data_IF_907404635950
#
_entry.id   IF_907404635950
#
_cell.length_a   1.000
_cell.length_b   1.000
_cell.length_c   1.000
_cell.angle_alpha   90.00
_cell.angle_beta   90.00
_cell.angle_gamma   90.00
#
_symmetry.space_group_name_H-M   'P 1'
#
loop_
_entity.id
_entity.type
_entity.pdbx_description
1 polymer ?
#
# COMPACT_ATOMS: atom_id res chain seq x y z
N UNK A 1 -2.45 10.57 13.06
CA UNK A 1 -1.98 10.42 11.51
C UNK A 1 -2.50 8.62 11.17
N UNK A 2 -3.06 9.03 10.08
CA UNK A 2 -3.88 7.36 9.40
C UNK A 2 -2.84 7.32 8.23
N UNK A 3 -1.87 5.82 8.09
CA UNK A 3 -1.34 5.21 7.11
C UNK A 3 -2.12 4.30 6.35
N UNK A 4 -2.32 4.34 4.99
CA UNK A 4 -2.37 3.10 4.53
C UNK A 4 -2.02 2.48 3.63
N UNK A 5 -1.37 1.17 3.48
CA UNK A 5 -0.37 0.60 2.69
C UNK A 5 -0.97 -0.23 2.03
N UNK A 6 -1.25 -0.12 0.26
CA UNK A 6 -1.18 -1.56 -0.25
C UNK A 6 0.09 -1.95 -0.89
N UNK A 7 0.47 -3.27 -0.34
CA UNK A 7 1.70 -4.10 -0.38
C UNK A 7 1.39 -5.75 -0.65
N UNK A 8 1.93 -6.32 -1.35
CA UNK A 8 2.28 -7.74 -1.44
C UNK A 8 2.54 -8.39 -0.90
N UNK A 9 3.25 -7.65 0.33
CA UNK A 9 4.38 -8.22 2.08
C UNK A 9 3.78 -7.26 3.09
N UNK A 10 3.03 -6.83 3.43
CA UNK A 10 2.18 -6.72 4.49
C UNK A 10 3.20 -7.08 5.71
N UNK A 11 3.90 -8.04 6.09
CA UNK A 11 4.72 -8.02 6.74
C UNK A 11 5.71 -7.44 6.84
N UNK A 12 6.24 -7.30 5.67
CA UNK A 12 7.75 -6.49 5.98
C UNK A 12 7.78 -5.32 6.99
N UNK A 13 6.71 -5.07 6.85
CA UNK A 13 5.88 -3.50 7.97
C UNK A 13 6.05 -3.75 9.29
N UNK A 14 6.47 -5.34 10.09
CA UNK A 14 6.64 -5.35 11.15
C UNK A 14 7.94 -4.83 11.60
N UNK A 15 8.97 -4.45 11.32
CA UNK A 15 10.46 -4.32 11.50
C UNK A 15 10.10 -3.15 11.72
N UNK A 16 9.27 -2.34 11.49
CA UNK A 16 8.82 -1.00 11.56
C UNK A 16 7.93 -0.51 12.93
N UNK A 17 6.53 -1.16 12.75
CA UNK A 17 5.58 -0.97 13.60
C UNK A 17 5.95 -1.41 15.11
N UNK A 18 6.80 -2.85 15.23
CA UNK A 18 6.77 -3.21 16.30
C UNK A 18 8.06 -2.34 16.80
N UNK A 19 9.14 -1.96 16.44
CA UNK A 19 10.45 -1.61 17.18
C UNK A 19 10.57 -0.20 16.74
N UNK A 20 11.81 0.77 17.52
CA UNK A 20 12.15 1.95 17.62
C UNK A 20 11.08 3.07 17.40
N UNK A 21 11.40 4.21 16.73
CA UNK A 21 10.51 5.39 17.02
C UNK A 21 8.94 5.49 16.71
N UNK A 22 8.89 4.27 15.27
CA UNK A 22 7.35 4.27 14.62
C UNK A 22 6.95 3.10 15.39
N UNK A 23 7.11 2.24 15.95
CA UNK A 23 7.05 0.93 16.96
C UNK A 23 5.94 2.05 18.74
N UNK A 24 6.70 2.62 18.83
CA UNK A 24 6.00 3.22 19.88
C UNK A 24 5.51 4.53 19.80
N UNK A 25 5.32 5.25 18.41
CA UNK A 25 4.40 6.04 17.80
C UNK A 25 2.59 5.27 17.70
N UNK A 26 2.84 3.78 16.90
CA UNK A 26 1.90 3.26 16.81
C UNK A 26 1.71 2.33 18.45
N UNK A 27 1.99 1.99 19.20
CA UNK A 27 1.19 1.93 20.68
C UNK A 27 1.14 2.90 21.32
N UNK A 28 1.65 3.68 20.96
CA UNK A 28 0.93 5.25 21.95
C UNK A 28 -0.46 6.50 20.77
N UNK A 29 -0.72 5.07 19.90
CA UNK A 29 -1.82 5.33 18.89
C UNK A 29 -1.72 7.15 18.61
N UNK A 30 -0.55 7.32 17.94
CA UNK A 30 -0.02 8.37 17.69
C UNK A 30 -0.24 8.09 16.07
N UNK A 31 0.10 7.15 15.82
CA UNK A 31 -0.02 6.95 14.33
C UNK A 31 -0.66 5.51 13.74
N UNK A 32 -1.64 5.56 12.88
CA UNK A 32 -2.60 4.23 12.62
C UNK A 32 -1.85 3.01 11.59
N UNK A 33 -1.29 2.62 11.13
CA UNK A 33 -0.90 1.75 10.22
C UNK A 33 -1.90 0.47 9.32
N UNK A 34 -2.47 0.81 8.49
CA UNK A 34 -3.31 -0.09 8.05
C UNK A 34 -2.88 -0.98 6.73
N UNK A 35 -3.19 -2.15 6.42
CA UNK A 35 -2.32 -2.74 5.43
C UNK A 35 -3.37 -3.79 3.88
N UNK A 36 -3.28 -3.23 2.87
CA UNK A 36 -4.14 -3.95 2.11
C UNK A 36 -3.13 -5.12 1.07
N UNK A 37 -3.19 -5.83 0.62
CA UNK A 37 -2.71 -7.29 -0.19
C UNK A 37 -3.14 -7.25 -1.02
N UNK A 38 -3.47 -6.44 -2.81
CA UNK A 38 -3.34 -6.88 -3.80
C UNK A 38 -4.31 -8.73 -4.38
N UNK A 39 -3.61 -9.63 -3.39
CA UNK A 39 -4.01 -11.33 -3.43
C UNK A 39 -4.85 -11.20 -3.00
N UNK A 40 -5.64 -10.35 -2.32
CA UNK A 40 -7.04 -10.69 -1.23
C UNK A 40 -8.11 -10.46 -2.14
N UNK A 41 -7.81 -9.26 -3.52
CA UNK A 41 -8.88 -8.86 -4.01
C UNK A 41 -8.42 -9.48 -5.92
N UNK A 42 -8.02 -10.72 -5.65
CA UNK A 42 -8.05 -11.62 -7.01
C UNK A 42 -9.04 -12.58 -6.74
N UNK A 43 -9.63 -12.96 -8.00
CA UNK A 43 -10.84 -13.75 -8.41
C UNK A 43 -10.31 -14.90 -8.92
N UNK A 44 -8.99 -15.16 -9.34
CA UNK A 44 -8.49 -17.00 -9.57
C UNK A 44 -8.15 -17.48 -8.39
N UNK A 45 -8.35 -18.70 -8.47
CA UNK A 45 -7.81 -19.91 -7.28
C UNK A 45 -6.39 -19.49 -6.78
N UNK A 46 -5.66 -19.25 -7.91
CA UNK A 46 -4.43 -18.72 -7.32
C UNK A 46 -3.90 -17.31 -6.68
N UNK A 47 -4.23 -16.59 -6.48
CA UNK A 47 -4.57 -15.52 -6.32
C UNK A 47 -3.75 -14.35 -7.15
N UNK A 48 -3.59 -14.09 -8.42
CA UNK A 48 -2.81 -13.84 -9.50
C UNK A 48 -3.18 -12.30 -9.18
N UNK A 49 -1.77 -11.79 -9.13
CA UNK A 49 -1.24 -10.32 -8.69
C UNK A 49 -0.77 -9.34 -9.94
N UNK A 50 -0.08 -10.42 -10.99
CA UNK A 50 0.39 -9.76 -11.86
C UNK A 50 -0.10 -11.00 -13.31
N UNK A 51 0.62 -10.23 -14.24
CA UNK A 51 0.19 -10.66 -15.64
C UNK A 51 1.66 -10.31 -16.70
N UNK A 52 1.88 -10.96 -17.99
CA UNK A 52 3.02 -10.83 -18.73
C UNK A 52 2.42 -9.56 -19.74
N UNK A 53 3.41 -8.67 -19.53
CA UNK A 53 3.31 -7.13 -20.68
C UNK A 53 3.26 -7.51 -21.93
N UNK A 54 2.05 -7.09 -22.64
CA UNK A 54 1.57 -7.14 -24.21
C UNK A 54 2.61 -6.44 -25.11
N UNK A 55 3.13 -7.25 -26.06
CA UNK A 55 4.03 -6.82 -26.57
C UNK A 55 5.09 -7.73 -26.51
N UNK A 56 5.28 -8.37 -25.75
CA UNK A 56 6.51 -9.34 -24.88
C UNK A 56 7.19 -8.74 -24.27
N UNK A 57 8.84 -8.94 -23.88
CA UNK A 57 9.82 -8.81 -23.32
C UNK A 57 9.91 -9.77 -21.67
N UNK A 58 10.63 -9.84 -21.32
CA UNK A 58 10.98 -10.50 -19.96
C UNK A 58 10.58 -9.71 -18.99
N UNK A 59 10.21 -10.31 -17.82
CA UNK A 59 9.21 -9.61 -16.52
C UNK A 59 7.97 -9.49 -16.44
N UNK A 60 6.83 -9.23 -15.37
CA UNK A 60 5.37 -9.16 -15.21
C UNK A 60 5.30 -7.66 -14.93
N UNK A 61 3.73 -7.37 -15.29
CA UNK A 61 3.40 -6.44 -14.67
C UNK A 61 2.18 -6.43 -13.72
N UNK A 62 1.81 -5.72 -12.65
CA UNK A 62 0.77 -5.76 -11.68
C UNK A 62 -0.60 -5.60 -12.80
N UNK A 63 -1.69 -6.52 -12.33
CA UNK A 63 -2.89 -5.97 -12.75
C UNK A 63 -3.61 -5.15 -11.70
N UNK A 64 -4.12 -4.43 -13.34
CA UNK A 64 -4.73 -3.36 -12.27
C UNK A 64 -6.11 -3.65 -11.62
N UNK A 65 -7.09 -4.73 -11.96
CA UNK A 65 -8.35 -5.14 -11.18
C UNK A 65 -7.74 -5.36 -9.36
N UNK A 66 -6.54 -5.72 -9.12
CA UNK A 66 -6.57 -5.91 -7.51
C UNK A 66 -5.77 -4.90 -7.06
N UNK A 67 -5.14 -4.44 -7.88
CA UNK A 67 -4.62 -2.57 -7.61
C UNK A 67 -5.58 -1.86 -7.34
N UNK A 68 -6.20 -1.86 -7.95
CA UNK A 68 -7.78 -0.62 -8.36
C UNK A 68 -8.75 -0.95 -6.84
N UNK A 69 -8.86 -2.19 -7.20
CA UNK A 69 -10.02 -2.87 -5.84
C UNK A 69 -9.03 -2.52 -4.05
N UNK A 70 -7.84 -2.42 -4.21
CA UNK A 70 -7.15 -2.45 -2.92
C UNK A 70 -7.10 -1.20 -2.72
N UNK A 71 -6.75 -0.13 -3.61
CA UNK A 71 -6.40 1.03 -3.05
C UNK A 71 -7.84 1.62 -3.18
N UNK A 72 -9.19 1.43 -3.71
CA UNK A 72 -10.57 1.68 -3.59
C UNK A 72 -10.87 1.61 -2.09
N UNK A 73 -10.64 0.42 -1.33
CA UNK A 73 -11.20 -0.32 -0.18
C UNK A 73 -10.26 0.64 0.89
N UNK A 74 -9.23 0.71 0.52
CA UNK A 74 -7.91 1.60 1.79
C UNK A 74 -8.64 3.19 1.87
N UNK A 75 -9.11 3.64 0.57
CA UNK A 75 -9.62 5.34 0.37
C UNK A 75 -11.29 5.16 1.55
N UNK A 76 -11.94 4.10 1.06
CA UNK A 76 -12.86 4.15 2.20
C UNK A 76 -12.41 4.47 3.51
N UNK A 77 -12.00 3.53 4.04
CA UNK A 77 -11.26 3.36 5.23
C UNK A 77 -10.52 4.02 5.79
N UNK A 78 -9.74 5.02 4.70
CA UNK A 78 -9.33 6.17 5.69
C UNK A 78 -9.96 7.35 5.59
N UNK A 79 -11.39 7.28 4.48
CA UNK A 79 -12.44 8.43 4.90
C UNK A 79 -13.38 8.10 6.09
N UNK A 80 -13.47 6.66 6.56
CA UNK A 80 -14.51 6.22 7.96
C UNK A 80 -13.31 6.57 9.39
N UNK A 81 -11.92 6.69 9.13
CA UNK A 81 -11.10 6.48 9.76
C UNK A 81 -11.12 8.22 10.14
N UNK A 82 -11.04 8.95 9.20
CA UNK A 82 -10.52 10.16 9.33
C UNK A 82 -11.50 11.48 8.64
N UNK A 83 -12.63 11.19 8.53
CA UNK A 83 -13.54 11.99 7.70
C UNK A 83 -12.80 12.17 6.32
N UNK A 84 -11.69 12.41 6.01
CA UNK A 84 -10.90 13.17 4.82
C UNK A 84 -10.42 12.18 3.59
N UNK A 85 -10.76 12.25 2.37
CA UNK A 85 -10.14 11.74 1.36
C UNK A 85 -9.04 11.90 1.71
N UNK A 86 -7.95 10.64 1.56
CA UNK A 86 -6.59 10.68 1.27
C UNK A 86 -5.99 11.06 0.43
N UNK A 87 -4.73 11.44 0.19
CA UNK A 87 -3.84 11.48 -1.22
C UNK A 87 -2.95 9.84 -1.26
N UNK A 88 -2.77 9.61 -2.66
CA UNK A 88 -2.79 8.23 -2.63
C UNK A 88 -1.73 8.82 -3.71
N UNK A 89 -0.59 7.90 -2.77
CA UNK A 89 1.18 7.73 -3.11
C UNK A 89 1.42 6.57 -4.02
N UNK A 90 2.40 5.96 -5.37
CA UNK A 90 2.72 5.55 -5.43
C UNK A 90 4.20 5.76 -5.48
N UNK A 91 4.69 4.86 -4.84
CA UNK A 91 5.97 4.84 -4.74
C UNK A 91 7.05 4.11 -6.03
N UNK A 92 7.74 4.97 -6.79
CA UNK A 92 8.34 4.64 -7.61
C UNK A 92 9.60 5.65 -8.21
N UNK A 93 10.23 5.09 -9.19
CA UNK A 93 11.77 5.85 -9.58
C UNK A 93 12.01 6.52 -10.43
N UNK A 94 10.29 6.84 -11.21
CA UNK A 94 9.90 8.03 -11.83
C UNK A 94 9.36 9.24 -10.89
N UNK A 95 9.08 8.84 -9.99
CA UNK A 95 8.48 9.92 -8.84
C UNK A 95 9.33 11.10 -8.53
N UNK A 96 8.89 11.94 -7.62
CA UNK A 96 9.96 13.24 -7.21
C UNK A 96 10.41 12.48 -6.44
N UNK A 97 11.86 12.49 -6.22
CA UNK A 97 12.95 12.31 -4.79
C UNK A 97 12.73 12.79 -3.71
N UNK A 98 12.31 12.09 -2.83
CA UNK A 98 12.12 12.34 -1.23
C UNK A 98 13.62 13.22 -0.58
N UNK A 99 12.88 14.23 -0.13
CA UNK A 99 13.71 15.31 0.37
C UNK A 99 13.43 15.61 1.79
N UNK A 100 14.10 16.03 2.34
CA UNK A 100 13.69 16.99 4.25
C UNK A 100 12.53 17.76 3.76
N UNK A 101 12.41 18.15 2.64
CA UNK A 101 11.36 19.50 2.46
C UNK A 101 9.96 18.73 2.20
N UNK A 102 10.03 17.63 1.03
CA UNK A 102 9.01 17.25 0.58
C UNK A 102 8.64 15.67 2.29
N UNK A 103 8.93 16.14 2.87
CA UNK A 103 8.54 14.92 4.42
C UNK A 103 7.65 15.93 4.77
#
# INVERSE_FOLDING_TARGET
>A
MWIGVVSLFPEMFDAITQQGVIGRAVEKQRIALEFWNPRDYATDRHRSVDDRPYGGGPGMLMKVDTLRAAIFDARQRAEQATGLTPTVIYLSPQGRRLDQQGV
#
